data_IF_615198930396
#
_entry.id   IF_615198930396
#
_cell.length_a   1.000
_cell.length_b   1.000
_cell.length_c   1.000
_cell.angle_alpha   90.00
_cell.angle_beta   90.00
_cell.angle_gamma   90.00
#
_symmetry.space_group_name_H-M   'P 1'
#
loop_
_entity.id
_entity.type
_entity.pdbx_description
1 polymer ?
#
# COMPACT_ATOMS: atom_id res chain seq x y z
N UNK A 1 16.11 0.43 2.05
CA UNK A 1 15.06 1.48 2.32
C UNK A 1 14.14 0.64 2.98
N UNK A 2 14.24 1.16 4.14
CA UNK A 2 13.47 0.76 5.29
C UNK A 2 12.11 1.24 5.47
N UNK A 3 11.46 0.00 6.28
CA UNK A 3 10.04 0.04 6.13
C UNK A 3 9.24 1.67 6.15
N UNK A 4 9.63 2.50 6.60
CA UNK A 4 9.25 3.95 6.04
C UNK A 4 8.77 3.94 5.16
N UNK A 5 9.79 3.82 3.80
CA UNK A 5 9.44 4.44 2.36
C UNK A 5 8.23 3.40 1.91
N UNK A 6 7.91 2.03 2.52
CA UNK A 6 6.70 1.23 2.11
C UNK A 6 5.42 2.05 2.60
N UNK A 7 5.62 2.35 3.87
CA UNK A 7 4.29 3.28 4.67
C UNK A 7 4.18 4.34 3.67
N UNK A 8 4.98 5.12 3.44
CA UNK A 8 4.86 5.99 2.91
C UNK A 8 4.30 5.78 1.04
N UNK A 9 4.83 5.30 0.71
CA UNK A 9 3.80 4.58 -1.00
C UNK A 9 2.97 3.95 -0.67
N UNK A 10 2.57 3.07 0.45
CA UNK A 10 1.15 2.48 0.69
C UNK A 10 0.11 3.49 0.96
N UNK A 11 0.52 4.54 1.81
CA UNK A 11 -0.42 5.87 2.31
C UNK A 11 -0.60 6.66 0.92
N UNK A 12 0.19 6.67 -0.07
CA UNK A 12 0.29 7.23 -1.09
C UNK A 12 -0.65 6.62 -2.40
N UNK A 13 -0.85 5.26 -2.21
CA UNK A 13 -1.89 4.55 -2.65
C UNK A 13 -2.86 4.54 -2.30
N UNK A 14 -3.04 4.49 -1.01
CA UNK A 14 -4.85 4.70 -0.29
C UNK A 14 -5.06 6.00 -0.61
N UNK A 15 -4.63 7.33 -0.43
CA UNK A 15 -5.19 8.14 -1.22
C UNK A 15 -5.12 8.43 -2.07
N UNK A 16 -4.74 7.78 -2.83
CA UNK A 16 -4.92 8.14 -4.33
C UNK A 16 -6.07 7.15 -5.04
N UNK A 17 -6.49 6.03 -4.52
CA UNK A 17 -8.08 4.78 -4.42
C UNK A 17 -8.92 6.17 -3.86
N UNK A 18 -9.05 6.60 -2.96
CA UNK A 18 -9.71 7.39 -2.11
C UNK A 18 -10.15 8.55 -3.36
N UNK A 19 -9.01 9.34 -4.14
CA UNK A 19 -9.49 10.33 -4.58
C UNK A 19 -9.91 10.06 -6.18
N UNK A 20 -9.66 8.68 -6.45
CA UNK A 20 -10.25 8.25 -7.72
C UNK A 20 -11.24 8.01 -7.95
N UNK A 21 -11.78 6.94 -6.39
CA UNK A 21 -12.93 6.64 -5.85
C UNK A 21 -14.02 7.72 -5.70
N UNK A 22 -13.81 8.96 -5.16
CA UNK A 22 -14.19 10.23 -5.64
C UNK A 22 -14.85 10.60 -6.40
N UNK A 23 -13.68 10.83 -7.53
CA UNK A 23 -14.01 11.20 -8.81
C UNK A 23 -14.76 10.79 -9.84
N UNK A 24 -14.76 9.10 -9.73
CA UNK A 24 -15.20 8.58 -10.69
C UNK A 24 -16.28 7.48 -10.00
N UNK A 25 -16.02 7.09 -8.91
CA UNK A 25 -16.97 5.97 -8.51
C UNK A 25 -18.15 6.17 -7.54
N UNK A 26 -18.17 7.28 -6.95
CA UNK A 26 -18.88 8.04 -5.74
C UNK A 26 -20.32 8.40 -5.97
N UNK A 27 -20.92 8.36 -7.87
CA UNK A 27 -21.88 8.36 -8.05
C UNK A 27 -22.71 7.25 -7.84
N UNK A 28 -21.77 6.00 -8.18
CA UNK A 28 -22.65 4.43 -8.38
C UNK A 28 -22.31 3.47 -6.99
N UNK A 29 -21.11 4.09 -5.85
CA UNK A 29 -21.08 3.43 -5.10
C UNK A 29 -19.93 3.88 -3.99
N UNK A 30 -20.87 3.99 -2.65
CA UNK A 30 -20.74 4.62 -1.86
C UNK A 30 -19.17 4.69 -0.90
N UNK A 31 -18.52 5.93 -0.46
CA UNK A 31 -17.11 6.26 -0.24
C UNK A 31 -16.37 5.33 0.88
N UNK A 32 -17.78 4.90 1.26
CA UNK A 32 -17.00 3.35 2.25
C UNK A 32 -16.76 2.34 2.18
N UNK A 33 -16.84 1.60 0.82
CA UNK A 33 -16.19 0.90 0.03
C UNK A 33 -15.17 1.65 -0.63
N UNK A 34 -14.80 2.52 -1.03
CA UNK A 34 -13.22 2.66 -1.52
C UNK A 34 -12.53 2.73 -0.53
N UNK A 35 -13.11 3.56 1.11
CA UNK A 35 -12.16 2.66 1.99
C UNK A 35 -11.61 1.89 2.90
N UNK A 36 -13.10 0.93 3.16
CA UNK A 36 -12.32 -0.63 2.59
C UNK A 36 -11.18 -0.71 1.41
N UNK A 37 -11.88 -0.65 0.60
CA UNK A 37 -10.71 -1.06 -0.89
C UNK A 37 -9.16 -0.74 -0.67
N UNK A 38 -9.16 0.69 -0.18
CA UNK A 38 -8.00 1.38 0.45
C UNK A 38 -7.48 0.69 1.31
N UNK A 39 -7.88 0.58 2.21
CA UNK A 39 -7.12 -0.36 3.19
C UNK A 39 -6.83 -1.77 3.11
N UNK A 40 -7.54 -2.54 1.91
CA UNK A 40 -7.39 -4.01 1.72
C UNK A 40 -5.81 -3.70 0.93
N UNK A 41 -5.54 -2.39 -0.06
CA UNK A 41 -4.46 -2.26 -0.82
C UNK A 41 -3.59 -1.96 0.25
N UNK A 42 -3.47 -1.12 0.93
CA UNK A 42 -2.54 -0.60 1.78
C UNK A 42 -2.34 -1.69 2.38
N UNK A 43 -3.00 -2.43 3.25
CA UNK A 43 -2.10 -3.58 3.73
C UNK A 43 -1.61 -4.77 2.49
N UNK A 44 -2.04 -5.37 1.96
CA UNK A 44 -1.59 -5.76 0.53
C UNK A 44 -0.06 -5.27 0.43
N UNK A 45 -0.14 -3.92 0.07
CA UNK A 45 1.13 -3.50 -0.18
C UNK A 45 2.22 -3.05 1.21
N UNK A 46 1.51 -3.20 2.48
CA UNK A 46 2.66 -3.80 3.30
C UNK A 46 3.16 -4.94 3.98
N UNK A 47 2.26 -5.95 3.09
CA UNK A 47 2.59 -7.74 3.70
C UNK A 47 3.33 -8.25 1.78
N UNK A 48 2.97 -7.31 0.95
CA UNK A 48 3.53 -8.68 0.32
C UNK A 48 4.36 -7.06 -0.91
N UNK A 49 4.39 -6.00 -0.57
CA UNK A 49 4.91 -4.69 -1.58
C UNK A 49 6.44 -5.46 -1.02
N UNK A 50 7.24 -5.03 -2.44
CA UNK A 50 8.55 -5.74 -2.83
C UNK A 50 9.45 -5.43 -1.44
N UNK A 51 9.86 -6.63 -1.10
CA UNK A 51 10.85 -6.90 0.28
C UNK A 51 12.15 -6.51 -0.58
N UNK A 52 12.59 -5.05 -0.74
CA UNK A 52 14.20 -5.05 -0.63
C UNK A 52 14.54 -6.39 -0.31
N UNK A 53 14.88 -7.34 -1.53
CA UNK A 53 15.84 -8.47 -0.79
C UNK A 53 17.20 -8.03 -0.02
N UNK A 54 17.16 -8.60 1.44
CA UNK A 54 17.68 -7.83 2.32
C UNK A 54 19.25 -8.87 1.59
N UNK A 55 20.10 -7.70 1.18
CA UNK A 55 21.39 -7.70 0.72
C UNK A 55 22.47 -7.78 2.06
N UNK A 56 22.41 -8.85 2.43
CA UNK A 56 22.60 -8.44 4.43
C UNK A 56 22.29 -10.13 5.02
N UNK A 57 21.37 -10.99 4.00
CA UNK A 57 21.44 -12.30 4.73
C UNK A 57 22.61 -13.25 4.58
N UNK A 58 24.12 -12.72 4.33
CA UNK A 58 24.84 -13.64 3.71
C UNK A 58 26.11 -13.43 4.12
N UNK A 59 26.32 -13.08 5.46
CA UNK A 59 27.32 -12.45 6.04
C UNK A 59 27.59 -13.04 7.79
N UNK A 60 26.77 -14.22 8.13
CA UNK A 60 26.79 -15.25 9.37
C UNK A 60 26.83 -16.49 9.40
N UNK A 61 27.91 -16.71 8.78
CA UNK A 61 27.73 -18.45 7.84
C UNK A 61 28.86 -18.55 6.98
N UNK A 62 29.82 -18.25 6.96
CA UNK A 62 30.93 -19.03 6.63
C UNK A 62 32.21 -18.81 7.34
#
# INVERSE_FOLDING_TARGET
MAWGDRLFWGIVMLIGILFLWVGLLEKFVPIWVGIILGFFALFAMLKYGPRPKERGEGEKGA
#
